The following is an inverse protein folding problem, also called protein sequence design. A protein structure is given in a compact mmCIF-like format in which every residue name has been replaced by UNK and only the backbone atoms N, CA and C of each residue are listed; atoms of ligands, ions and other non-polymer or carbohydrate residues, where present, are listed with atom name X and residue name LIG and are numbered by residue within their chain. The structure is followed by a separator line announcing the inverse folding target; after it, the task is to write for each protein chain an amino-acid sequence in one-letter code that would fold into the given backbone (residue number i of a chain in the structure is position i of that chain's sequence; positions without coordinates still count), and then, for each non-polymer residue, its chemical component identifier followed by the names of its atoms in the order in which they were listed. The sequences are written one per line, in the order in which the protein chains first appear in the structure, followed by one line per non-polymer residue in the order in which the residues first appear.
data_IF_200068830809
#
_entry.id   IF_200068830809
#
_cell.length_a   1.000
_cell.length_b   1.000
_cell.length_c   1.000
_cell.angle_alpha   90.00
_cell.angle_beta   90.00
_cell.angle_gamma   90.00
#
_symmetry.space_group_name_H-M   'P 1'
#
loop_
_entity.id
_entity.type
_entity.pdbx_description
1 polymer ?
#
# COMPACT_ATOMS: atom_id res chain seq x y z
N UNK A 1 2.51 2.76 -46.58
CA UNK A 1 2.41 4.28 -46.48
C UNK A 1 1.43 4.44 -45.03
N UNK A 2 2.32 4.89 -43.86
CA UNK A 2 2.11 4.96 -42.99
C UNK A 2 1.79 6.50 -42.46
N UNK A 3 0.88 7.11 -42.20
CA UNK A 3 0.39 8.71 -42.29
C UNK A 3 1.23 8.74 -40.74
N UNK A 4 2.06 10.00 -40.73
CA UNK A 4 2.44 10.98 -39.56
C UNK A 4 1.33 11.88 -39.44
N UNK A 5 0.81 11.05 -38.51
CA UNK A 5 -0.48 12.39 -37.73
C UNK A 5 0.67 12.93 -36.64
N UNK A 6 1.09 14.29 -36.67
CA UNK A 6 1.47 14.93 -35.31
C UNK A 6 0.75 14.66 -34.21
N UNK A 7 0.67 13.67 -33.59
CA UNK A 7 -0.36 13.66 -32.67
C UNK A 7 0.46 15.14 -31.03
N UNK A 8 -0.89 15.47 -30.95
CA UNK A 8 -0.37 16.59 -29.57
C UNK A 8 0.00 15.60 -28.15
N UNK A 9 0.82 16.14 -27.42
CA UNK A 9 1.31 15.49 -26.36
C UNK A 9 0.39 15.03 -25.57
N UNK A 10 -0.92 15.63 -25.12
CA UNK A 10 -1.75 14.99 -24.59
C UNK A 10 -2.29 13.17 -25.25
N UNK A 11 -2.44 13.68 -26.70
CA UNK A 11 -2.57 12.45 -27.77
C UNK A 11 -2.17 11.24 -27.16
N UNK A 12 -0.65 11.65 -27.12
CA UNK A 12 0.51 10.41 -27.03
C UNK A 12 0.40 10.15 -25.54
N UNK A 13 0.08 10.55 -24.33
CA UNK A 13 -0.36 10.36 -23.12
C UNK A 13 -1.59 9.28 -23.15
N UNK A 14 -2.38 9.35 -24.02
CA UNK A 14 -3.33 8.49 -23.65
C UNK A 14 -3.63 7.41 -24.76
N UNK A 15 -2.79 7.41 -25.83
CA UNK A 15 -2.09 6.28 -26.62
C UNK A 15 -1.68 5.35 -26.05
N UNK A 16 -0.47 5.83 -24.95
CA UNK A 16 0.69 5.21 -24.13
C UNK A 16 -0.50 4.92 -22.83
N UNK A 17 -1.65 5.10 -22.52
CA UNK A 17 -1.98 4.77 -21.25
C UNK A 17 -3.17 3.43 -21.90
N UNK A 18 -3.51 3.49 -23.25
CA UNK A 18 -4.08 2.62 -23.67
C UNK A 18 -3.36 1.37 -24.38
N UNK A 19 -2.59 1.49 -25.03
CA UNK A 19 -1.23 0.19 -24.85
C UNK A 19 -0.85 -0.08 -23.89
N UNK A 20 -0.94 0.88 -22.47
CA UNK A 20 -0.44 -0.04 -21.44
C UNK A 20 -1.46 -0.62 -20.39
N UNK A 21 -2.77 -1.43 -21.27
CA UNK A 21 -3.17 -1.99 -20.65
C UNK A 21 -3.00 -3.00 -21.01
N UNK A 22 -1.43 -3.67 -20.70
CA UNK A 22 -1.21 -5.26 -20.74
C UNK A 22 -2.33 -5.57 -20.30
N UNK A 23 -2.35 -6.68 -20.61
CA UNK A 23 -3.53 -8.10 -20.91
C UNK A 23 -3.06 -8.49 -19.32
N UNK A 24 -3.40 -8.17 -18.00
CA UNK A 24 -2.99 -8.87 -17.14
C UNK A 24 -4.44 -9.41 -16.42
N UNK A 25 -3.95 -10.94 -16.31
CA UNK A 25 -5.02 -11.42 -16.18
C UNK A 25 -5.92 -11.27 -14.54
N UNK A 26 -7.37 -11.05 -15.12
CA UNK A 26 -8.25 -10.34 -14.06
C UNK A 26 -8.02 -11.99 -12.76
N UNK A 27 -7.30 -11.91 -11.90
CA UNK A 27 -7.15 -12.72 -11.37
C UNK A 27 -8.05 -12.73 -9.57
N UNK A 28 -8.15 -11.32 -9.10
CA UNK A 28 -8.77 -10.77 -8.34
C UNK A 28 -9.97 -10.80 -8.29
N UNK A 29 -10.82 -10.91 -7.37
CA UNK A 29 -11.90 -10.76 -6.97
C UNK A 29 -12.25 -9.65 -6.28
N UNK A 30 -13.37 -8.70 -5.92
CA UNK A 30 -13.61 -7.46 -5.51
C UNK A 30 -13.59 -7.63 -4.21
N UNK A 31 -14.28 -9.16 -3.47
CA UNK A 31 -14.30 -9.27 -1.83
C UNK A 31 -12.36 -9.35 -1.90
N UNK A 32 -11.81 -9.93 -2.05
CA UNK A 32 -10.37 -9.97 -1.97
C UNK A 32 -9.64 -8.50 -2.37
N UNK A 33 -9.88 -7.94 -3.13
CA UNK A 33 -9.24 -6.31 -3.23
C UNK A 33 -9.98 -5.74 -2.26
N UNK A 34 -10.72 -5.61 -2.00
CA UNK A 34 -11.76 -4.94 -0.38
C UNK A 34 -11.05 -5.45 0.31
N UNK A 35 -10.52 -6.69 0.73
CA UNK A 35 -9.63 -7.20 2.16
C UNK A 35 -8.34 -6.80 1.96
N UNK A 36 -7.40 -6.82 0.87
CA UNK A 36 -6.47 -5.95 0.66
C UNK A 36 -6.38 -4.98 0.90
N UNK A 37 -7.24 -3.80 1.02
CA UNK A 37 -6.96 -2.38 1.00
C UNK A 37 -7.38 -1.99 2.17
N UNK A 38 -8.48 -3.02 2.91
CA UNK A 38 -8.21 -2.77 4.64
C UNK A 38 -7.62 -3.52 5.50
N UNK A 39 -6.67 -4.67 4.72
CA UNK A 39 -5.62 -4.78 5.69
C UNK A 39 -4.13 -4.10 5.04
N UNK A 40 -4.18 -3.06 4.04
CA UNK A 40 -3.40 -2.26 4.23
C UNK A 40 -3.37 -1.06 4.84
N UNK A 41 -4.38 -0.48 5.60
CA UNK A 41 -4.78 0.59 6.23
C UNK A 41 -4.88 0.07 7.74
N UNK A 42 -5.00 -1.04 7.98
CA UNK A 42 -5.39 -1.68 9.38
C UNK A 42 -4.85 -2.61 9.70
N UNK A 43 -3.62 -2.57 9.67
CA UNK A 43 -2.70 -3.41 10.01
C UNK A 43 -1.80 -3.54 12.03
N UNK A 44 -0.94 -4.26 11.84
CA UNK A 44 -0.01 -4.42 13.02
C UNK A 44 1.09 -2.87 13.45
N UNK A 45 1.02 -2.26 12.68
CA UNK A 45 2.07 -0.97 12.86
C UNK A 45 0.74 0.16 13.44
N UNK A 46 -0.69 0.13 12.96
CA UNK A 46 -1.57 0.90 13.86
C UNK A 46 -1.32 0.69 14.96
N UNK A 47 -1.75 -0.89 15.75
CA UNK A 47 -1.81 -1.15 16.95
C UNK A 47 -0.22 -0.74 17.86
N UNK A 48 0.40 -0.79 17.21
CA UNK A 48 2.37 -0.64 17.74
C UNK A 48 2.56 0.79 17.63
N UNK A 49 2.32 1.51 16.67
CA UNK A 49 3.02 2.67 16.42
C UNK A 49 1.82 3.62 17.01
N UNK A 50 0.27 3.73 17.52
CA UNK A 50 -0.60 4.04 18.66
C UNK A 50 -0.19 4.19 19.67
N UNK A 51 0.31 2.73 20.38
CA UNK A 51 0.69 2.29 21.69
C UNK A 51 1.99 3.39 22.10
N UNK A 52 2.85 3.25 21.08
CA UNK A 52 4.07 4.33 21.58
C UNK A 52 3.44 6.17 21.42
N UNK A 53 2.76 6.18 20.17
CA UNK A 53 2.70 7.59 20.34
C UNK A 53 1.54 7.94 21.53
N UNK A 54 1.20 7.26 22.28
CA UNK A 54 0.38 7.24 23.30
C UNK A 54 1.22 7.60 24.53
N UNK A 55 2.30 7.44 24.42
CA UNK A 55 3.49 6.98 25.31
C UNK A 55 4.19 8.85 25.37
N UNK A 56 4.21 9.36 23.84
CA UNK A 56 4.32 10.68 23.63
C UNK A 56 3.42 11.65 24.36
N UNK A 57 2.13 11.37 23.48
CA UNK A 57 0.99 12.72 23.51
C UNK A 57 0.32 12.49 25.34
N UNK A 58 0.64 11.24 26.11
CA UNK A 58 -1.06 11.16 26.54
C UNK A 58 -2.06 10.92 26.32
N UNK A 59 -2.78 11.55 27.48
CA UNK A 59 -4.48 12.23 26.93
C UNK A 59 -4.26 12.51 25.71
N UNK A 60 -3.76 13.41 25.29
CA UNK A 60 -4.64 14.07 23.90
C UNK A 60 -4.19 13.37 23.00
N UNK A 61 -3.68 12.15 22.35
CA UNK A 61 -3.54 11.07 21.74
C UNK A 61 -5.06 11.34 20.52
N UNK A 62 -6.04 11.05 21.01
CA UNK A 62 -7.13 11.52 20.43
C UNK A 62 -7.15 12.42 19.37
N UNK A 63 -6.70 13.81 19.97
CA UNK A 63 -6.73 14.76 19.11
C UNK A 63 -5.73 14.98 18.16
N UNK A 64 -4.50 14.20 18.43
CA UNK A 64 -3.41 14.11 17.89
C UNK A 64 -3.00 13.27 16.45
N UNK A 65 -4.57 12.45 16.61
CA UNK A 65 -4.76 10.96 15.56
C UNK A 65 -6.05 11.98 14.63
N UNK A 66 -6.64 12.63 15.29
CA UNK A 66 -7.92 13.70 14.35
C UNK A 66 -7.16 14.51 13.68
N UNK A 67 -5.87 15.51 13.86
CA UNK A 67 -5.38 16.40 13.18
C UNK A 67 -4.33 15.70 12.51
N UNK A 68 -3.93 14.38 12.18
CA UNK A 68 -3.28 13.71 11.55
C UNK A 68 -3.98 13.05 10.56
N UNK A 69 -5.18 12.48 10.90
CA UNK A 69 -6.18 12.23 9.35
C UNK A 69 -6.40 13.18 8.74
N UNK A 70 -6.48 14.68 8.60
CA UNK A 70 -6.77 15.29 7.75
C UNK A 70 -6.22 15.54 6.44
N UNK A 71 -4.63 15.68 6.29
CA UNK A 71 -3.78 15.40 5.24
C UNK A 71 -4.55 14.27 4.46
N UNK A 72 -5.24 13.42 4.62
CA UNK A 72 -5.09 11.95 3.97
C UNK A 72 -6.37 12.21 3.33
N UNK A 73 -7.30 13.02 4.20
CA UNK A 73 -8.75 13.00 3.79
C UNK A 73 -9.25 14.12 2.52
N UNK A 74 -7.84 14.94 2.53
CA UNK A 74 -7.44 16.08 1.62
C UNK A 74 -6.86 15.30 0.39
N UNK A 75 -6.30 14.39 0.49
CA UNK A 75 -5.23 13.30 -0.75
C UNK A 75 -6.57 12.42 -1.14
N UNK A 76 -7.48 12.10 -0.30
CA UNK A 76 -8.19 10.57 -1.25
C UNK A 76 -9.43 11.29 -1.50
N UNK A 77 -10.00 12.36 -1.81
CA UNK A 77 -10.66 12.95 -2.56
C UNK A 77 -10.34 13.34 -4.36
N UNK A 78 -9.08 13.68 -4.35
CA UNK A 78 -8.82 14.04 -5.79
C UNK A 78 -8.08 12.28 -6.83
N UNK A 79 -7.72 11.62 -5.49
CA UNK A 79 -7.56 10.12 -5.61
C UNK A 79 -8.88 9.42 -6.08
N UNK A 80 -9.56 9.24 -5.49
CA UNK A 80 -10.97 8.62 -5.73
C UNK A 80 -11.64 9.00 -6.73
N UNK A 81 -11.75 10.32 -7.48
CA UNK A 81 -12.09 11.07 -8.46
C UNK A 81 -11.22 10.52 -9.89
N UNK A 82 -9.90 10.52 -10.01
CA UNK A 82 -9.16 9.79 -10.76
C UNK A 82 -9.42 8.30 -11.12
N UNK A 83 -9.14 7.58 -9.76
CA UNK A 83 -9.30 6.66 -10.05
C UNK A 83 -10.34 5.50 -10.91
N UNK A 84 -11.85 6.48 -10.41
CA UNK A 84 -13.17 6.24 -11.52
C UNK A 84 -12.82 6.56 -13.02
N UNK A 85 -12.38 8.11 -13.28
CA UNK A 85 -12.31 8.19 -14.42
C UNK A 85 -11.31 7.27 -15.01
N UNK A 86 -9.92 7.34 -14.84
CA UNK A 86 -8.93 6.54 -15.07
C UNK A 86 -8.35 5.34 -14.08
N UNK A 87 -9.09 4.26 -14.38
CA UNK A 87 -8.66 3.30 -14.29
C UNK A 87 -6.98 2.27 -14.52
N UNK A 88 -6.27 2.56 -13.97
CA UNK A 88 -4.78 2.00 -14.93
C UNK A 88 -3.62 1.71 -13.83
N UNK A 89 -2.86 0.68 -13.95
CA UNK A 89 -2.02 -0.46 -13.16
C UNK A 89 -1.22 1.06 -12.83
N UNK A 90 -0.36 0.67 -11.57
CA UNK A 90 0.24 1.86 -10.68
C UNK A 90 -0.27 2.88 -10.85
N UNK A 91 -1.79 3.49 -10.07
CA UNK A 91 -2.12 4.82 -10.30
C UNK A 91 -1.14 5.68 -9.26
N UNK A 92 -0.50 5.45 -8.71
CA UNK A 92 0.00 6.01 -8.02
C UNK A 92 1.47 7.41 -9.16
N UNK A 93 1.67 6.20 -9.98
CA UNK A 93 2.58 6.91 -10.96
C UNK A 93 1.77 7.38 -12.01
N UNK A 94 1.17 6.66 -12.68
CA UNK A 94 0.38 7.24 -13.85
C UNK A 94 -0.73 8.62 -13.71
N UNK A 95 -0.80 8.71 -12.05
CA UNK A 95 -1.49 9.95 -11.86
C UNK A 95 -0.88 11.28 -11.70
N UNK A 96 0.47 10.81 -11.07
CA UNK A 96 1.65 12.06 -11.18
C UNK A 96 1.72 12.76 -12.24
N UNK A 97 2.24 11.89 -13.31
CA UNK A 97 2.54 11.66 -14.40
C UNK A 97 1.71 12.51 -15.14
N UNK A 98 0.36 12.90 -15.20
CA UNK A 98 -0.85 14.12 -15.55
C UNK A 98 -0.89 14.98 -15.05
N UNK A 99 0.31 15.53 -13.91
CA UNK A 99 0.79 16.91 -13.40
C UNK A 99 2.07 17.09 -14.05
N UNK A 100 2.97 16.24 -13.94
CA UNK A 100 4.25 16.60 -14.24
C UNK A 100 5.35 15.00 -14.40
N UNK A 101 5.98 15.05 -15.48
CA UNK A 101 6.60 13.93 -15.35
C UNK A 101 7.99 14.15 -14.53
N UNK A 102 9.04 14.79 -14.57
CA UNK A 102 9.79 14.97 -13.35
C UNK A 102 9.43 14.93 -11.94
N UNK A 103 8.05 15.25 -11.89
CA UNK A 103 7.19 14.82 -10.37
C UNK A 103 6.81 13.62 -10.45
N UNK A 104 6.64 13.13 -11.32
CA UNK A 104 5.89 11.53 -11.19
C UNK A 104 7.27 10.70 -10.89
N UNK A 105 8.09 10.76 -11.89
CA UNK A 105 9.58 10.04 -11.36
C UNK A 105 10.09 10.29 -10.04
N UNK A 106 10.20 11.53 -9.26
CA UNK A 106 10.99 12.10 -7.89
C UNK A 106 9.85 11.60 -7.02
N UNK A 107 8.31 11.66 -7.19
CA UNK A 107 7.20 10.92 -6.01
C UNK A 107 7.31 8.96 -6.38
N UNK A 108 7.60 8.38 -7.74
CA UNK A 108 8.04 7.22 -7.06
C UNK A 108 9.05 6.48 -6.89
N UNK A 109 10.18 7.49 -6.98
CA UNK A 109 11.85 7.60 -6.88
C UNK A 109 11.28 7.18 -4.85
N UNK A 110 10.45 8.40 -4.50
CA UNK A 110 10.15 8.54 -2.89
C UNK A 110 9.72 7.09 -2.50
N UNK A 111 8.67 6.52 -3.17
CA UNK A 111 8.00 6.18 -2.59
C UNK A 111 8.61 4.09 -2.75
N UNK A 112 9.29 4.29 -3.84
CA UNK A 112 10.28 3.25 -3.72
C UNK A 112 11.33 3.00 -2.52
N UNK A 113 12.10 4.01 -2.20
CA UNK A 113 12.83 4.17 -1.22
C UNK A 113 11.78 4.15 0.52
N UNK A 114 10.93 4.38 0.56
CA UNK A 114 9.96 4.55 1.56
C UNK A 114 9.22 3.37 1.89
N UNK A 115 9.30 2.39 0.97
CA UNK A 115 8.61 0.72 1.13
C UNK A 115 9.48 -0.27 1.41
N UNK A 116 10.73 -0.27 0.79
CA UNK A 116 11.57 -1.32 1.50
C UNK A 116 12.75 -0.75 2.71
N UNK A 117 12.75 0.25 3.01
CA UNK A 117 13.34 0.95 4.51
C UNK A 117 12.66 1.45 5.33
N UNK A 118 11.62 1.50 4.89
CA UNK A 118 10.73 1.93 6.13
C UNK A 118 9.54 0.92 6.31
N UNK A 119 8.81 0.91 5.13
CA UNK A 119 7.45 -0.25 5.64
C UNK A 119 7.37 -1.42 5.75
N UNK A 120 8.19 -2.06 4.94
CA UNK A 120 8.12 -3.52 5.04
C UNK A 120 8.77 -3.65 6.08
N UNK A 121 9.96 -3.04 6.57
CA UNK A 121 10.81 -3.42 8.36
C UNK A 121 9.97 -3.36 9.37
N UNK A 122 9.41 -2.37 8.67
CA UNK A 122 8.47 -1.71 10.17
C UNK A 122 7.19 -2.55 10.26
N UNK A 123 6.31 -3.01 9.18
CA UNK A 123 5.34 -4.37 9.40
C UNK A 123 5.97 -5.60 10.12
N UNK A 124 7.10 -6.30 9.58
CA UNK A 124 8.39 -7.35 10.03
C UNK A 124 8.46 -7.01 11.76
N UNK A 125 8.97 -5.65 11.84
CA UNK A 125 9.15 -5.66 13.44
C UNK A 125 7.80 -5.35 14.51
N UNK A 126 6.92 -4.39 13.94
CA UNK A 126 5.79 -4.30 14.85
C UNK A 126 4.99 -6.41 14.94
N UNK A 127 5.19 -7.20 13.94
CA UNK A 127 4.73 -7.87 14.25
C UNK A 127 5.36 -9.10 15.25
N UNK A 128 7.33 -9.23 15.05
CA UNK A 128 7.54 -9.80 15.89
C UNK A 128 7.62 -8.94 17.15
N UNK A 129 7.42 -8.15 17.53
CA UNK A 129 6.58 -7.91 18.99
C UNK A 129 5.65 -7.87 19.23
N UNK A 130 4.82 -7.96 18.40
CA UNK A 130 3.21 -8.40 18.92
C UNK A 130 3.54 -10.03 19.08
N UNK A 131 4.38 -10.74 18.73
CA UNK A 131 4.40 -12.21 18.51
C UNK A 131 5.50 -12.46 20.22
N UNK A 132 6.85 -12.01 20.33
CA UNK A 132 6.82 -11.34 21.96
C UNK A 132 6.54 -11.95 22.86
N UNK A 133 4.74 -10.59 22.81
CA UNK A 133 3.90 -10.71 23.46
C UNK A 133 3.73 -12.33 24.20
N UNK A 134 3.41 -13.09 22.92
CA UNK A 134 2.64 -14.80 23.06
C UNK A 134 3.86 -15.23 23.19
N UNK A 135 5.13 -15.41 22.83
CA UNK A 135 6.03 -16.30 23.38
C UNK A 135 7.34 -15.50 23.65
N UNK A 136 7.26 -14.98 25.39
CA UNK A 136 8.94 -14.67 26.09
C UNK A 136 9.89 -14.90 25.25
N UNK A 137 10.62 -14.13 25.18
CA UNK A 137 12.35 -14.36 24.94
C UNK A 137 12.91 -14.58 23.28
N UNK A 138 11.50 -14.05 22.24
CA UNK A 138 11.69 -14.44 21.03
C UNK A 138 12.67 -13.20 20.24
N UNK A 139 13.78 -13.74 19.62
CA UNK A 139 14.71 -12.20 19.43
C UNK A 139 13.87 -11.70 17.90
N UNK A 140 13.56 -10.01 18.38
CA UNK A 140 13.05 -9.39 17.54
C UNK A 140 13.41 -9.65 16.05
N UNK A 141 14.90 -9.56 15.82
CA UNK A 141 15.47 -8.62 14.68
C UNK A 141 15.30 -10.15 13.75
N UNK A 142 15.57 -11.56 14.49
CA UNK A 142 15.43 -13.11 13.96
C UNK A 142 14.28 -13.37 13.55
N UNK A 143 13.24 -12.89 14.49
CA UNK A 143 11.79 -13.60 13.66
C UNK A 143 10.99 -12.33 13.04
N UNK A 144 11.74 -11.29 12.68
CA UNK A 144 11.44 -9.76 12.04
C UNK A 144 11.98 -10.73 10.58
N UNK A 145 13.25 -10.49 10.11
CA UNK A 145 13.39 -11.28 9.07
C UNK A 145 13.00 -12.23 8.33
N UNK A 146 12.82 -13.80 9.46
CA UNK A 146 11.93 -14.60 9.17
C UNK A 146 10.65 -14.58 8.76
N UNK A 147 10.27 -13.61 9.23
CA UNK A 147 8.27 -13.46 8.98
C UNK A 147 8.23 -12.36 7.66
N UNK A 148 9.29 -11.46 7.34
CA UNK A 148 9.75 -10.83 6.12
C UNK A 148 9.77 -11.94 4.68
N UNK A 149 11.06 -12.80 4.99
CA UNK A 149 11.41 -14.18 4.31
C UNK A 149 9.94 -15.06 3.56
N UNK A 150 9.40 -15.51 4.55
CA UNK A 150 7.83 -16.17 5.00
C UNK A 150 7.01 -15.08 3.75
N UNK A 151 6.75 -14.11 3.76
CA UNK A 151 6.07 -13.49 3.34
C UNK A 151 6.48 -12.32 1.53
N UNK A 152 7.69 -12.45 1.55
CA UNK A 152 8.46 -12.40 0.40
C UNK A 152 8.60 -13.86 -0.40
N UNK A 153 8.35 -14.95 -0.12
CA UNK A 153 8.45 -16.60 -0.51
C UNK A 153 6.71 -16.29 -0.88
N UNK A 154 5.84 -16.28 -0.12
CA UNK A 154 4.15 -16.40 -0.99
C UNK A 154 3.64 -15.36 -1.62
N UNK A 155 4.71 -13.91 -1.84
CA UNK A 155 4.32 -12.83 -2.59
C UNK A 155 4.88 -13.10 -4.11
N UNK A 156 5.98 -14.48 -4.26
CA UNK A 156 6.62 -15.39 -5.11
C UNK A 156 5.92 -15.76 -5.94
N UNK A 157 4.80 -17.21 -5.52
CA UNK A 157 4.16 -18.16 -5.65
C UNK A 157 3.11 -17.51 -5.99
N UNK A 158 2.58 -16.67 -6.03
CA UNK A 158 1.92 -15.39 -6.96
C UNK A 158 0.50 -14.83 -6.01
N UNK A 159 0.17 -13.89 -7.14
CA UNK A 159 -0.62 -13.28 -6.73
C UNK A 159 -1.95 -13.25 -5.36
N UNK A 160 -2.62 -14.51 -6.40
CA UNK A 160 -3.79 -15.54 -5.84
C UNK A 160 -3.64 -15.86 -4.04
N UNK A 161 -2.15 -16.48 -4.06
CA UNK A 161 -2.04 -17.10 -2.69
C UNK A 161 -1.99 -16.11 -2.02
N UNK A 162 -1.30 -14.88 -2.23
CA UNK A 162 -1.07 -13.67 -1.09
C UNK A 162 -2.56 -13.19 -0.64
N UNK A 163 -3.43 -13.22 -1.74
CA UNK A 163 -4.83 -12.27 -1.53
C UNK A 163 -5.82 -13.30 -0.55
N UNK A 164 -5.70 -14.56 -1.28
CA UNK A 164 -6.10 -15.45 -0.21
C UNK A 164 -5.59 -15.19 1.68
N UNK A 165 -4.48 -15.33 1.31
CA UNK A 165 -3.74 -14.93 2.79
C UNK A 165 -4.16 -14.20 3.37
N UNK A 166 -4.24 -12.95 2.48
CA UNK A 166 -4.46 -11.87 3.06
C UNK A 166 -6.00 -11.27 3.64
N UNK A 167 -7.07 -12.26 2.99
CA UNK A 167 -8.44 -11.79 3.15
C UNK A 167 -8.72 -12.86 4.77
N UNK A 168 -7.85 -14.23 5.07
CA UNK A 168 -7.71 -14.86 5.90
C UNK A 168 -7.69 -13.66 7.04
N UNK A 169 -6.17 -13.32 7.11
CA UNK A 169 -5.73 -12.16 7.91
C UNK A 169 -6.52 -11.30 8.77
N UNK A 170 -7.53 -10.89 7.48
CA UNK A 170 -8.48 -9.59 7.68
C UNK A 170 -9.93 -9.94 8.64
N UNK A 171 -10.12 -11.20 7.84
CA UNK A 171 -11.03 -12.19 8.35
C UNK A 171 -10.86 -11.78 9.75
N UNK A 172 -9.99 -12.75 10.35
CA UNK A 172 -9.22 -13.04 11.80
C UNK A 172 -9.57 -11.58 12.47
N UNK A 173 -8.86 -10.27 11.67
CA UNK A 173 -8.91 -9.16 12.66
C UNK A 173 -9.95 -8.49 12.90
N UNK A 174 -10.95 -8.87 11.96
CA UNK A 174 -12.23 -8.84 12.36
C UNK A 174 -12.82 -9.11 13.14
N UNK A 175 -12.60 -10.83 13.71
CA UNK A 175 -13.02 -11.24 14.58
C UNK A 175 -12.59 -11.13 16.09
N UNK A 176 -11.31 -10.77 16.12
CA UNK A 176 -10.78 -10.54 17.08
C UNK A 176 -11.22 -8.81 17.74
N UNK A 177 -11.93 -7.98 16.97
CA UNK A 177 -12.07 -6.79 17.50
C UNK A 177 -13.55 -6.58 17.93
#
# INVERSE_FOLDING_TARGET
MVIILRKSGKDLVYLEIEVTRGKLKRELNLVTLTAIMIGLNIGGSLFVLTAIASGFTGPSLFIAQIISALPILLAVIPYLTLSSALPTTCANYQYAKLCSVPLAVAGWWGLFAAIPFGGLPLFAVSTARLLMVLIPDLPIIGTAIIVLTVFFVLNVVGIKATAYVQLGTVALLIIAL
#
